data_IF_565731634319
#
_entry.id   IF_565731634319
#
_cell.length_a   1.000
_cell.length_b   1.000
_cell.length_c   1.000
_cell.angle_alpha   90.00
_cell.angle_beta   90.00
_cell.angle_gamma   90.00
#
_symmetry.space_group_name_H-M   'P 1'
#
loop_
_entity.id
_entity.type
_entity.pdbx_description
1 polymer ?
#
# COMPACT_ATOMS: atom_id res chain seq x y z
N UNK A 1 -19.79 9.97 -3.28
CA UNK A 1 -19.18 9.35 -2.47
C UNK A 1 -19.02 9.21 -1.06
N UNK A 2 -19.20 8.38 -0.14
CA UNK A 2 -18.77 8.51 1.09
C UNK A 2 -17.21 7.78 1.70
N UNK A 3 -16.19 9.06 1.80
CA UNK A 3 -14.63 8.61 1.84
C UNK A 3 -14.95 7.84 3.30
N UNK A 4 -15.18 8.06 4.10
CA UNK A 4 -15.27 7.30 5.39
C UNK A 4 -15.67 5.95 5.32
N UNK A 5 -16.59 5.67 4.83
CA UNK A 5 -16.99 3.91 4.21
C UNK A 5 -15.50 2.96 3.85
N UNK A 6 -15.21 4.09 2.52
CA UNK A 6 -14.20 2.98 1.86
C UNK A 6 -13.07 2.91 3.02
N UNK A 7 -12.47 4.18 3.59
CA UNK A 7 -11.43 4.03 4.30
C UNK A 7 -11.92 2.97 5.54
N UNK A 8 -12.91 2.79 6.15
CA UNK A 8 -13.37 1.49 6.81
C UNK A 8 -13.34 0.29 6.32
N UNK A 9 -13.57 0.07 4.95
CA UNK A 9 -14.09 -0.58 4.25
C UNK A 9 -12.22 -1.10 3.89
N UNK A 10 -10.91 0.30 3.71
CA UNK A 10 -9.34 -0.48 3.59
C UNK A 10 -9.27 -1.35 4.65
N UNK A 11 -9.72 -0.66 5.89
CA UNK A 11 -9.26 -1.54 7.55
C UNK A 11 -10.00 -2.77 7.36
N UNK A 12 -11.39 -3.49 7.03
CA UNK A 12 -11.18 -4.52 6.63
C UNK A 12 -10.53 -5.35 5.93
N UNK A 13 -10.45 -4.70 4.78
CA UNK A 13 -9.68 -5.46 3.84
C UNK A 13 -7.71 -5.61 4.43
N UNK A 14 -7.55 -4.52 4.86
CA UNK A 14 -6.49 -4.71 5.55
C UNK A 14 -6.04 -5.95 7.15
N UNK A 15 -7.03 -6.16 7.50
CA UNK A 15 -7.38 -7.62 8.93
C UNK A 15 -7.33 -8.58 7.80
N UNK A 16 -7.93 -8.78 7.01
CA UNK A 16 -8.33 -9.80 5.74
C UNK A 16 -6.97 -10.55 5.71
N UNK A 17 -6.50 -9.36 4.99
CA UNK A 17 -4.58 -9.51 4.23
C UNK A 17 -3.75 -10.15 5.34
N UNK A 18 -3.87 -9.67 6.66
CA UNK A 18 -3.12 -10.25 7.65
C UNK A 18 -3.66 -11.58 8.05
N UNK A 19 -5.16 -11.98 8.34
CA UNK A 19 -5.48 -13.12 8.47
C UNK A 19 -4.89 -14.11 7.57
N UNK A 20 -5.35 -13.77 5.98
CA UNK A 20 -5.02 -15.29 5.24
C UNK A 20 -3.02 -14.94 4.53
N UNK A 21 -2.80 -14.45 5.41
CA UNK A 21 -0.55 -14.60 5.15
C UNK A 21 -0.35 -15.88 5.49
N UNK A 22 0.24 -16.59 4.67
CA UNK A 22 1.36 -15.75 3.51
C UNK A 22 0.34 -16.48 2.72
N UNK A 23 -0.70 -16.44 2.36
CA UNK A 23 -1.57 -17.32 1.31
C UNK A 23 -1.71 -16.45 0.14
N UNK A 24 -0.83 -16.79 -1.01
CA UNK A 24 -0.94 -15.82 -2.27
C UNK A 24 -2.45 -15.54 -2.69
N UNK A 25 -3.07 -16.49 -2.68
CA UNK A 25 -4.23 -16.25 -3.70
C UNK A 25 -5.08 -15.26 -2.98
N UNK A 26 -5.31 -15.78 -1.76
CA UNK A 26 -6.23 -14.50 -0.50
C UNK A 26 -5.69 -13.51 -0.77
N UNK A 27 -4.37 -13.35 -0.41
CA UNK A 27 -3.59 -11.66 -0.27
C UNK A 27 -3.76 -11.21 -1.00
N UNK A 28 -3.60 -11.82 -2.34
CA UNK A 28 -3.53 -11.04 -3.66
C UNK A 28 -5.12 -10.07 -3.81
N UNK A 29 -5.90 -11.02 -3.59
CA UNK A 29 -7.65 -10.81 -3.59
C UNK A 29 -7.79 -9.92 -2.48
N UNK A 30 -7.66 -10.08 -1.41
CA UNK A 30 -7.86 -8.69 -0.65
C UNK A 30 -7.29 -7.92 -0.82
N UNK A 31 -5.92 -7.75 -1.11
CA UNK A 31 -4.64 -6.40 -1.53
C UNK A 31 -5.17 -5.67 -2.84
N UNK A 32 -5.89 -6.84 -3.65
CA UNK A 32 -6.53 -5.85 -5.06
C UNK A 32 -7.49 -5.01 -4.59
N UNK A 33 -8.33 -5.53 -3.79
CA UNK A 33 -9.50 -4.79 -3.24
C UNK A 33 -9.34 -3.76 -1.93
N UNK A 34 -8.22 -3.71 -1.51
CA UNK A 34 -7.50 -2.48 -0.80
C UNK A 34 -7.09 -1.17 -1.73
N UNK A 35 -6.38 -2.10 -2.77
CA UNK A 35 -5.90 -0.81 -3.81
C UNK A 35 -7.31 0.29 -4.43
N UNK A 36 -8.51 -0.68 -4.51
CA UNK A 36 -9.08 -0.35 -5.70
C UNK A 36 -9.75 0.67 -4.55
N UNK A 37 -9.68 0.16 -2.84
CA UNK A 37 -10.51 0.95 -2.17
C UNK A 37 -9.79 2.87 -1.60
N UNK A 38 -7.97 2.90 -1.66
CA UNK A 38 -7.19 3.81 -2.26
C UNK A 38 -8.01 4.33 -3.28
N UNK A 39 -7.72 4.05 -4.23
CA UNK A 39 -8.34 4.79 -5.26
C UNK A 39 -9.39 5.62 -5.61
N UNK A 40 -10.51 4.71 -4.90
CA UNK A 40 -11.67 5.41 -4.27
C UNK A 40 -11.75 6.64 -3.43
N UNK A 41 -10.93 6.45 -2.78
CA UNK A 41 -10.71 7.50 -1.65
C UNK A 41 -10.20 8.56 -2.07
N UNK A 42 -9.04 8.43 -2.96
CA UNK A 42 -8.27 10.23 -4.32
C UNK A 42 -9.18 10.13 -4.82
N UNK A 43 -9.87 9.30 -5.82
CA UNK A 43 -10.89 10.21 -6.06
C UNK A 43 -12.59 10.93 -5.23
N UNK A 44 -12.38 10.09 -4.02
CA UNK A 44 -13.63 11.11 -3.18
C UNK A 44 -13.17 12.55 -3.29
N UNK A 45 -11.62 12.69 -2.66
CA UNK A 45 -11.25 14.20 -2.33
C UNK A 45 -11.47 15.06 -3.66
N UNK A 46 -11.18 14.76 -4.90
CA UNK A 46 -11.49 15.88 -5.90
C UNK A 46 -13.18 15.41 -6.05
N UNK A 47 -14.26 14.58 -6.13
CA UNK A 47 -15.33 14.33 -5.61
C UNK A 47 -15.67 16.14 -4.84
N UNK A 48 -15.10 15.98 -3.28
CA UNK A 48 -15.73 17.14 -2.35
C UNK A 48 -14.98 18.16 -3.05
N UNK A 49 -13.75 18.46 -3.98
CA UNK A 49 -13.52 19.77 -4.52
C UNK A 49 -13.94 19.97 -5.13
N UNK A 50 -14.27 19.25 -6.00
CA UNK A 50 -15.20 19.48 -7.40
C UNK A 50 -16.58 20.29 -6.87
N UNK A 51 -17.35 19.79 -5.89
CA UNK A 51 -18.20 20.14 -5.51
C UNK A 51 -18.26 21.69 -4.69
N UNK A 52 -17.49 21.64 -4.10
CA UNK A 52 -16.72 22.74 -3.42
C UNK A 52 -16.41 24.05 -4.20
N UNK A 53 -16.02 23.80 -5.31
CA UNK A 53 -15.41 24.53 -6.25
C UNK A 53 -16.21 24.95 -7.18
N UNK A 54 -17.46 24.05 -7.32
CA UNK A 54 -18.13 24.57 -8.12
C UNK A 54 -17.95 24.43 -9.66
N UNK A 55 -16.90 23.06 -9.95
CA UNK A 55 -16.02 22.47 -11.41
C UNK A 55 -17.63 21.63 -12.33
N UNK A 56 -18.47 21.60 -11.78
CA UNK A 56 -19.67 20.69 -12.29
C UNK A 56 -19.17 19.60 -13.31
N UNK A 57 -18.27 18.79 -12.52
CA UNK A 57 -17.91 17.35 -13.59
C UNK A 57 -18.60 16.44 -12.95
N UNK A 58 -19.58 15.57 -13.97
CA UNK A 58 -20.48 14.68 -13.83
C UNK A 58 -19.90 13.33 -13.72
N UNK A 59 -18.95 12.94 -14.87
CA UNK A 59 -18.33 12.02 -14.95
C UNK A 59 -17.35 11.36 -13.69
N UNK A 60 -17.00 10.24 -13.66
CA UNK A 60 -15.72 9.49 -12.47
C UNK A 60 -14.41 10.49 -12.71
N UNK A 61 -14.35 10.84 -11.58
CA UNK A 61 -13.12 12.63 -11.57
C UNK A 61 -11.77 11.63 -11.26
N UNK A 62 -10.99 12.08 -12.16
CA UNK A 62 -9.72 12.09 -11.56
C UNK A 62 -8.66 13.05 -11.78
N UNK A 63 -7.82 13.35 -10.80
CA UNK A 63 -6.60 14.71 -10.69
C UNK A 63 -6.49 15.23 -12.22
N UNK A 64 -6.43 14.15 -13.32
CA UNK A 64 -5.92 14.93 -14.54
C UNK A 64 -7.41 15.80 -15.43
N UNK A 65 -8.45 15.00 -15.28
CA UNK A 65 -10.28 15.77 -15.46
C UNK A 65 -10.15 16.81 -14.63
N UNK A 66 -9.73 16.78 -13.17
CA UNK A 66 -9.78 18.02 -12.01
C UNK A 66 -9.42 18.97 -12.69
N UNK A 67 -8.12 19.12 -12.95
CA UNK A 67 -6.91 19.80 -12.99
C UNK A 67 -7.22 20.79 -14.69
N UNK A 68 -7.75 19.72 -15.54
CA UNK A 68 -8.23 20.12 -17.03
C UNK A 68 -9.23 20.95 -17.05
N UNK A 69 -10.60 20.42 -15.96
CA UNK A 69 -11.46 21.61 -16.12
C UNK A 69 -11.17 22.67 -15.18
N UNK A 70 -10.41 22.90 -14.10
CA UNK A 70 -10.46 24.01 -13.73
C UNK A 70 -9.33 24.96 -14.43
N UNK A 71 -8.82 24.43 -15.26
CA UNK A 71 -7.67 25.39 -16.18
C UNK A 71 -8.85 25.54 -17.49
N UNK A 72 -9.59 24.98 -18.09
CA UNK A 72 -10.67 25.60 -18.72
C UNK A 72 -11.50 26.42 -18.11
N UNK A 73 -11.70 26.32 -16.99
CA UNK A 73 -12.88 27.42 -16.32
C UNK A 73 -11.62 28.70 -15.68
N UNK A 74 -11.06 28.51 -15.90
CA UNK A 74 -9.94 29.58 -14.99
C UNK A 74 -10.30 29.64 -13.56
N UNK A 75 -10.19 28.51 -13.09
CA UNK A 75 -10.57 28.52 -11.60
C UNK A 75 -9.35 28.51 -10.61
N UNK A 76 -8.92 29.80 -10.50
CA UNK A 76 -7.56 29.88 -9.53
C UNK A 76 -7.52 28.79 -8.06
N UNK A 77 -8.53 28.84 -7.60
CA UNK A 77 -8.58 27.82 -6.43
C UNK A 77 -8.93 26.73 -6.56
N UNK A 78 -9.26 26.12 -7.55
CA UNK A 78 -9.10 24.79 -8.22
C UNK A 78 -7.72 24.40 -8.49
N UNK A 79 -7.43 25.06 -9.13
CA UNK A 79 -5.79 25.04 -9.67
C UNK A 79 -4.93 25.08 -8.37
N UNK A 80 -5.00 25.95 -7.49
CA UNK A 80 -4.21 25.69 -6.43
C UNK A 80 -4.43 25.19 -5.75
N UNK A 81 -5.78 24.24 -5.79
CA UNK A 81 -5.86 22.77 -4.40
C UNK A 81 -4.76 22.00 -5.74
N UNK A 82 -4.90 21.66 -6.82
CA UNK A 82 -4.37 20.84 -7.57
C UNK A 82 -2.82 20.54 -7.72
N UNK A 83 -1.96 21.92 -7.26
CA UNK A 83 -0.91 22.05 -6.78
C UNK A 83 -0.45 21.81 -5.75
N UNK A 84 -1.02 22.27 -4.93
CA UNK A 84 -0.64 21.64 -3.55
C UNK A 84 -1.25 20.20 -3.54
N UNK A 85 -2.02 19.61 -3.78
CA UNK A 85 -2.37 18.21 -3.77
C UNK A 85 -0.79 17.04 -4.11
N UNK A 86 -0.99 17.26 -5.26
CA UNK A 86 0.41 17.01 -5.62
C UNK A 86 2.03 17.04 -5.37
N UNK A 87 2.08 18.19 -4.38
CA UNK A 87 2.98 18.12 -3.68
C UNK A 87 2.93 17.38 -2.51
N UNK A 88 1.41 17.58 -1.73
CA UNK A 88 1.42 16.56 -0.63
C UNK A 88 1.57 15.41 -0.54
N UNK A 89 0.76 14.55 -1.94
CA UNK A 89 0.80 13.28 -2.15
C UNK A 89 2.81 13.00 -2.35
N UNK A 90 3.59 13.98 -3.05
CA UNK A 90 4.82 14.01 -3.02
C UNK A 90 5.35 13.54 -2.00
N UNK A 91 5.09 14.43 -0.99
CA UNK A 91 5.82 14.47 0.03
C UNK A 91 5.07 13.25 1.30
N UNK A 92 4.20 12.79 1.29
CA UNK A 92 3.50 11.56 2.12
C UNK A 92 3.64 10.31 1.51
N UNK A 93 4.21 10.19 0.57
CA UNK A 93 5.03 9.25 -0.65
C UNK A 93 6.61 9.02 -0.39
N UNK A 94 7.11 9.71 0.00
CA UNK A 94 8.66 9.86 0.10
C UNK A 94 9.08 8.33 0.84
N UNK A 95 8.53 8.02 2.03
CA UNK A 95 9.33 6.56 2.70
C UNK A 95 8.69 5.45 1.41
N UNK A 96 9.31 4.23 2.29
CA UNK A 96 9.51 3.10 1.10
C UNK A 96 8.22 2.50 0.82
N UNK A 97 7.60 2.14 2.22
CA UNK A 97 6.08 1.46 1.82
C UNK A 97 4.88 2.56 1.35
N UNK A 98 4.69 3.94 1.78
CA UNK A 98 3.83 4.23 1.13
C UNK A 98 4.07 4.29 -0.51
N UNK A 99 5.63 4.53 -0.67
CA UNK A 99 5.94 4.73 -2.25
C UNK A 99 5.25 4.22 -3.43
N UNK A 100 5.92 2.43 -2.81
CA UNK A 100 5.33 1.27 -3.10
C UNK A 100 3.71 1.14 -3.03
N UNK A 101 2.84 1.75 -2.25
CA UNK A 101 1.60 1.12 -2.63
C UNK A 101 1.21 2.27 -3.67
N UNK A 102 1.91 3.85 -3.54
CA UNK A 102 1.77 4.86 -5.04
C UNK A 102 1.55 4.10 -6.09
N UNK A 103 2.46 3.17 -6.69
CA UNK A 103 3.21 2.32 -7.70
C UNK A 103 2.48 1.82 -7.93
N UNK A 104 1.14 1.04 -6.79
CA UNK A 104 0.72 -0.18 -7.15
C UNK A 104 -0.60 0.54 -7.78
N UNK A 105 -0.89 1.34 -6.85
CA UNK A 105 -2.46 2.15 -7.52
C UNK A 105 -2.09 2.29 -9.20
N UNK A 106 -1.24 3.27 -9.27
CA UNK A 106 -0.66 3.58 -10.57
C UNK A 106 -0.28 2.30 -11.65
N UNK A 107 -0.01 1.13 -11.29
CA UNK A 107 0.19 0.36 -12.45
C UNK A 107 -1.08 -0.12 -12.44
N UNK A 108 -2.37 -0.28 -10.96
CA UNK A 108 -3.58 -0.82 -11.09
C UNK A 108 -4.44 0.06 -11.93
N UNK A 109 -4.11 1.29 -12.13
CA UNK A 109 -4.87 2.20 -12.80
C UNK A 109 -4.76 1.76 -14.09
N UNK A 110 -3.48 1.80 -14.48
CA UNK A 110 -3.07 1.72 -16.10
C UNK A 110 -3.26 0.38 -16.85
N UNK A 111 -3.14 -0.72 -15.85
CA UNK A 111 -2.82 -2.36 -16.14
C UNK A 111 -4.00 -2.88 -15.71
N UNK A 112 -4.53 -2.56 -14.88
CA UNK A 112 -5.33 -3.81 -14.15
C UNK A 112 -4.81 -4.81 -13.09
N UNK A 113 -3.81 -4.33 -13.09
CA UNK A 113 -2.88 -5.73 -12.61
C UNK A 113 -2.36 -5.02 -11.16
N UNK A 114 -1.35 -6.06 -10.46
CA UNK A 114 -0.90 -6.06 -9.34
C UNK A 114 0.46 -6.64 -9.62
N UNK A 115 1.65 -6.69 -8.55
CA UNK A 115 2.86 -7.10 -8.80
C UNK A 115 2.38 -8.82 -8.13
N UNK A 116 3.14 -9.57 -8.60
CA UNK A 116 3.25 -10.95 -8.25
C UNK A 116 3.67 -11.08 -6.19
N UNK A 117 2.93 -12.17 -5.68
CA UNK A 117 2.96 -12.32 -4.60
C UNK A 117 4.25 -13.19 -3.97
N UNK A 118 5.00 -13.03 -3.26
CA UNK A 118 5.93 -13.85 -2.73
C UNK A 118 5.58 -14.27 -1.32
N UNK A 119 5.84 -15.49 -1.01
CA UNK A 119 6.07 -16.43 0.35
C UNK A 119 7.93 -15.64 0.85
N UNK A 120 7.73 -15.45 2.05
CA UNK A 120 9.17 -14.78 2.41
C UNK A 120 9.35 -15.73 3.77
N UNK A 121 10.36 -15.85 4.34
CA UNK A 121 10.81 -15.95 5.46
C UNK A 121 11.18 -14.95 5.80
N UNK A 122 11.22 -14.11 7.29
CA UNK A 122 11.26 -13.02 8.21
C UNK A 122 11.52 -12.81 9.67
N UNK A 123 12.34 -12.52 10.26
CA UNK A 123 12.21 -12.00 11.83
C UNK A 123 10.84 -11.76 12.25
N UNK A 124 10.47 -12.23 13.24
CA UNK A 124 9.38 -11.34 14.16
C UNK A 124 9.74 -9.81 14.16
N UNK A 125 11.00 -9.77 14.99
CA UNK A 125 11.32 -8.21 15.29
C UNK A 125 12.48 -7.44 14.18
N UNK A 126 12.01 -6.63 13.62
CA UNK A 126 12.56 -6.26 12.52
C UNK A 126 14.26 -4.84 12.69
N UNK A 127 14.57 -5.12 11.90
CA UNK A 127 16.32 -4.33 11.88
C UNK A 127 16.34 -4.00 10.42
N UNK A 128 16.57 -2.91 10.36
CA UNK A 128 16.64 -2.26 8.97
C UNK A 128 17.52 -2.97 7.73
N UNK A 129 18.25 -3.71 8.47
CA UNK A 129 19.70 -5.08 7.51
C UNK A 129 19.45 -6.11 7.29
N UNK A 130 18.27 -6.71 8.42
CA UNK A 130 17.60 -7.92 8.23
C UNK A 130 17.32 -8.19 6.82
N UNK A 131 17.14 -10.06 6.32
CA UNK A 131 17.21 -10.19 5.25
C UNK A 131 15.70 -10.98 5.12
N UNK A 132 15.40 -10.96 4.17
CA UNK A 132 14.16 -11.27 4.17
C UNK A 132 14.04 -13.19 2.64
N UNK A 133 14.10 -14.30 2.89
CA UNK A 133 14.24 -14.92 1.80
C UNK A 133 12.86 -15.94 1.78
N UNK A 134 12.70 -15.64 -0.25
CA UNK A 134 11.83 -16.26 -0.65
C UNK A 134 11.55 -17.81 -0.46
N UNK A 135 10.44 -18.25 -0.06
CA UNK A 135 10.32 -19.53 0.04
C UNK A 135 9.38 -20.20 -1.72
N UNK A 136 10.03 -21.07 -2.04
CA UNK A 136 9.24 -21.74 -3.17
C UNK A 136 8.38 -22.99 -2.71
N UNK A 137 7.04 -22.71 -3.38
CA UNK A 137 6.00 -23.70 -2.44
C UNK A 137 5.29 -23.75 -4.15
N UNK A 138 4.76 -25.22 -3.89
CA UNK A 138 3.59 -25.65 -4.98
C UNK A 138 1.95 -24.72 -4.86
N UNK A 139 1.78 -24.07 -6.18
CA UNK A 139 0.57 -23.52 -5.79
C UNK A 139 0.08 -24.30 -6.65
N UNK A 140 -1.64 -23.92 -6.16
CA UNK A 140 -2.69 -24.58 -7.20
C UNK A 140 -3.76 -23.44 -7.37
N UNK A 141 -3.64 -22.99 -8.44
CA UNK A 141 -4.23 -21.57 -9.00
C UNK A 141 -3.78 -20.00 -8.22
N UNK A 142 -2.83 -20.20 -7.86
CA UNK A 142 -1.76 -19.47 -7.29
C UNK A 142 -2.64 -19.40 -5.40
N UNK A 143 -3.11 -20.51 -4.66
CA UNK A 143 -3.46 -20.50 -3.90
C UNK A 143 -2.95 -21.78 -3.22
N UNK A 144 -2.13 -21.54 -1.92
CA UNK A 144 -1.36 -22.76 -0.96
C UNK A 144 -2.09 -24.00 -0.97
N UNK A 145 -1.38 -25.34 -1.39
CA UNK A 145 -1.90 -27.07 -2.27
C UNK A 145 -1.89 -26.79 -0.60
N UNK A 146 -1.11 -26.97 0.34
CA UNK A 146 -1.32 -27.69 1.62
C UNK A 146 -0.01 -26.54 2.89
N UNK A 147 -0.73 -26.45 3.75
CA UNK A 147 0.17 -26.12 5.33
C UNK A 147 1.37 -26.54 5.58
N UNK A 148 1.22 -27.94 5.56
CA UNK A 148 2.41 -28.87 5.45
C UNK A 148 3.59 -28.96 4.73
N UNK A 149 3.00 -28.95 3.34
CA UNK A 149 3.58 -28.20 2.08
C UNK A 149 4.71 -27.12 2.62
N UNK A 150 4.31 -25.88 2.92
CA UNK A 150 5.10 -24.87 2.96
C UNK A 150 6.17 -24.66 4.79
N UNK A 151 5.45 -25.86 5.77
CA UNK A 151 5.96 -26.22 6.67
C UNK A 151 7.52 -26.91 6.06
N UNK A 152 7.35 -27.82 5.54
CA UNK A 152 8.58 -28.53 5.20
C UNK A 152 9.42 -28.15 4.50
N UNK A 153 9.00 -27.12 3.49
CA UNK A 153 10.32 -26.11 2.93
C UNK A 153 10.49 -24.73 4.10
N UNK A 154 10.13 -24.58 4.63
CA UNK A 154 10.28 -23.46 5.79
C UNK A 154 11.64 -24.11 6.50
N UNK A 155 11.24 -25.37 7.13
CA UNK A 155 12.11 -26.06 8.05
C UNK A 155 13.59 -26.38 7.06
N UNK A 156 13.06 -26.90 6.15
CA UNK A 156 13.89 -27.04 5.02
C UNK A 156 15.52 -25.80 4.88
N UNK A 157 14.83 -24.36 4.71
CA UNK A 157 15.38 -23.09 4.63
C UNK A 157 15.87 -22.82 5.73
N UNK A 158 15.16 -22.94 6.58
CA UNK A 158 15.42 -22.59 7.53
C UNK A 158 17.07 -22.81 8.62
N UNK A 159 18.04 -23.46 8.66
CA UNK A 159 19.18 -23.36 9.18
C UNK A 159 19.87 -22.72 8.51
N UNK A 160 19.81 -22.25 7.28
CA UNK A 160 20.31 -21.40 5.84
C UNK A 160 20.01 -19.99 6.09
N UNK A 161 18.85 -19.53 6.92
CA UNK A 161 18.29 -18.42 7.10
C UNK A 161 18.85 -18.21 8.27
N UNK A 162 18.95 -19.01 9.27
CA UNK A 162 19.18 -18.50 10.48
C UNK A 162 20.38 -18.09 10.77
N UNK A 163 21.60 -18.78 9.98
CA UNK A 163 23.16 -18.45 9.63
C UNK A 163 23.31 -17.62 8.86
N UNK A 164 22.74 -16.91 8.01
CA UNK A 164 23.00 -15.31 7.32
C UNK A 164 22.42 -14.06 8.03
N UNK A 165 21.31 -14.47 8.43
CA UNK A 165 20.80 -13.34 9.41
C UNK A 165 21.02 -12.98 10.83
N UNK A 166 21.62 -14.16 11.39
CA UNK A 166 22.27 -13.78 12.86
C UNK A 166 23.94 -13.05 12.51
N UNK A 167 24.44 -13.62 11.47
CA UNK A 167 25.68 -12.81 10.79
C UNK A 167 25.76 -11.30 10.80
N UNK A 168 24.83 -11.18 9.71
CA UNK A 168 24.55 -10.16 9.68
C UNK A 168 24.00 -8.80 10.76
N UNK A 169 22.74 -9.45 11.78
CA UNK A 169 23.03 -8.98 13.07
C UNK A 169 24.38 -8.79 13.90
N UNK A 170 24.77 -10.01 14.12
CA UNK A 170 26.53 -9.74 14.66
C UNK A 170 26.98 -8.56 14.48
N UNK A 171 26.96 -8.42 12.55
CA UNK A 171 28.13 -7.48 12.34
C UNK A 171 27.39 -5.98 12.61
N UNK A 172 26.17 -5.66 12.58
CA UNK A 172 25.49 -4.80 13.04
C UNK A 172 25.01 -4.21 14.16
N UNK A 173 25.74 -4.81 15.47
CA UNK A 173 25.62 -5.36 17.22
C UNK A 173 23.68 -5.50 17.08
N UNK A 174 23.21 -5.70 16.59
CA UNK A 174 22.07 -6.53 16.48
C UNK A 174 21.88 -7.78 17.25
N UNK A 175 20.51 -7.77 18.23
CA UNK A 175 20.35 -8.97 18.60
C UNK A 175 19.71 -10.47 17.73
N UNK A 176 20.81 -11.70 18.08
CA UNK A 176 20.21 -13.13 17.05
C UNK A 176 19.32 -13.27 17.39
N UNK A 177 18.60 -13.97 16.29
CA UNK A 177 17.16 -14.65 16.22
C UNK A 177 17.43 -16.26 16.07
N UNK A 178 16.71 -16.96 16.80
CA UNK A 178 16.09 -18.25 16.83
C UNK A 178 15.07 -18.52 16.35
N UNK A 179 14.57 -19.64 15.80
CA UNK A 179 13.98 -20.72 15.04
C UNK A 179 12.31 -20.23 15.63
N UNK A 180 12.00 -20.05 16.88
CA UNK A 180 10.74 -19.15 17.63
C UNK A 180 10.82 -18.21 17.13
N UNK A 181 11.57 -17.00 16.59
CA UNK A 181 11.90 -15.83 16.38
C UNK A 181 11.29 -15.57 14.99
N UNK A 182 11.10 -16.38 14.34
CA UNK A 182 10.79 -16.43 12.67
C UNK A 182 9.04 -16.03 12.37
N UNK A 183 8.71 -15.67 11.46
CA UNK A 183 7.88 -15.67 10.93
C UNK A 183 7.62 -15.78 8.92
N UNK A 184 6.43 -16.83 8.61
CA UNK A 184 6.52 -16.41 7.02
C UNK A 184 5.14 -15.14 6.62
N UNK A 185 6.04 -14.41 5.74
CA UNK A 185 4.93 -13.37 5.13
C UNK A 185 4.79 -13.19 3.54
N UNK A 186 3.74 -12.59 3.22
CA UNK A 186 3.79 -12.06 1.94
C UNK A 186 4.32 -10.95 1.30
N UNK A 187 5.35 -10.69 0.44
CA UNK A 187 5.93 -9.94 -0.14
C UNK A 187 5.33 -9.62 -1.84
N UNK A 188 6.21 -8.43 -2.04
CA UNK A 188 5.88 -8.00 -3.31
C UNK A 188 7.32 -7.33 -3.95
N UNK A 189 7.80 -7.12 -5.21
CA UNK A 189 8.46 -5.96 -5.56
C UNK A 189 7.89 -5.12 -6.59
N UNK A 190 8.12 -3.56 -6.69
CA UNK A 190 7.74 -3.04 -7.49
C UNK A 190 8.49 -2.25 -7.87
N UNK A 191 8.91 -2.60 -9.54
CA UNK A 191 10.27 -1.62 -9.71
C UNK A 191 11.47 -1.41 -9.10
N UNK A 192 11.76 -0.82 -8.79
CA UNK A 192 12.87 -0.41 -7.57
C UNK A 192 12.43 -0.68 -6.27
N UNK A 193 11.67 -0.76 -5.76
CA UNK A 193 11.32 -0.85 -4.48
C UNK A 193 11.14 -2.86 -4.15
N UNK A 194 11.93 -3.52 -3.56
CA UNK A 194 12.04 -4.87 -2.97
C UNK A 194 11.44 -4.98 -1.98
N UNK A 195 11.23 -6.16 -1.99
CA UNK A 195 10.80 -6.76 -0.75
C UNK A 195 10.17 -6.49 0.46
N UNK A 196 8.59 -5.86 -0.32
CA UNK A 196 7.55 -4.85 0.64
C UNK A 196 7.03 -6.23 0.62
N UNK A 197 6.56 -5.75 2.47
CA UNK A 197 5.76 -6.75 2.96
C UNK A 197 4.08 -6.23 3.08
N UNK A 198 3.01 -7.11 1.91
CA UNK A 198 1.91 -6.66 1.93
C UNK A 198 0.78 -5.92 3.22
N UNK A 199 1.06 -7.33 4.25
CA UNK A 199 0.34 -6.85 5.23
C UNK A 199 0.80 -5.15 6.27
N UNK A 200 2.38 -5.20 5.99
CA UNK A 200 2.84 -4.03 6.53
C UNK A 200 2.34 -2.68 5.72
N UNK A 201 2.41 -2.98 4.10
CA UNK A 201 2.16 -1.95 3.76
C UNK A 201 1.06 -1.41 3.78
N UNK A 202 0.06 -1.98 3.81
CA UNK A 202 -0.82 -1.92 3.82
C UNK A 202 -1.42 -1.11 5.26
N UNK A 203 -0.84 -1.52 6.37
CA UNK A 203 -1.18 -0.98 7.31
C UNK A 203 -0.68 0.35 7.36
N UNK A 204 0.67 0.52 7.37
CA UNK A 204 1.30 2.13 6.99
C UNK A 204 0.29 3.11 6.32
N UNK A 205 -0.24 2.12 5.42
CA UNK A 205 -1.07 3.56 4.56
C UNK A 205 -2.13 3.93 5.01
N UNK A 206 -2.56 2.88 6.05
CA UNK A 206 -4.04 3.85 6.37
C UNK A 206 -4.00 5.20 7.30
N UNK A 207 -2.79 5.57 8.04
CA UNK A 207 -2.68 6.69 8.65
C UNK A 207 -2.38 7.70 7.95
N UNK A 208 -1.49 7.06 6.44
CA UNK A 208 -1.72 7.96 4.86
C UNK A 208 -2.45 8.51 4.47
N UNK A 209 -3.83 7.74 4.29
CA UNK A 209 -4.68 7.56 3.57
C UNK A 209 -5.84 8.88 4.59
N UNK A 210 -5.67 8.51 5.65
CA UNK A 210 -6.55 9.41 6.66
C UNK A 210 -6.53 10.84 6.90
N UNK A 211 -4.64 11.11 6.71
CA UNK A 211 -4.04 12.50 6.85
C UNK A 211 -4.05 12.96 5.54
N UNK A 212 -4.46 12.40 4.31
CA UNK A 212 -4.79 13.08 2.93
C UNK A 212 -5.82 13.72 2.70
N UNK A 213 -6.89 12.73 3.50
CA UNK A 213 -8.14 13.31 2.89
C UNK A 213 -8.23 14.28 4.18
N UNK A 214 -7.98 14.16 5.49
CA UNK A 214 -7.99 15.46 6.53
C UNK A 214 -7.67 16.79 6.04
N UNK A 215 -5.77 16.94 5.65
CA UNK A 215 -5.66 18.45 5.22
C UNK A 215 -6.52 18.39 3.97
N UNK A 216 -6.27 17.23 2.79
CA UNK A 216 -7.57 18.00 1.54
C UNK A 216 -8.26 18.62 1.95
N UNK A 217 -9.32 18.67 3.13
CA UNK A 217 -10.49 18.74 3.06
C UNK A 217 -10.30 20.36 3.47
N UNK A 218 -9.42 20.27 4.94
CA UNK A 218 -8.97 21.84 5.08
C UNK A 218 -8.53 22.92 3.93
N UNK A 219 -7.63 21.80 3.06
CA UNK A 219 -7.50 22.99 2.18
C UNK A 219 -8.30 23.42 0.64
N UNK A 220 -9.27 22.51 1.16
CA UNK A 220 -10.49 22.62 0.12
C UNK A 220 -11.31 24.16 0.69
N UNK A 221 -11.35 23.92 2.22
CA UNK A 221 -12.36 24.71 3.04
C UNK A 221 -11.46 25.98 2.58
N UNK A 222 -10.42 26.23 3.21
CA UNK A 222 -9.19 27.53 3.04
C UNK A 222 -9.03 28.22 1.87
N UNK A 223 -9.42 27.28 0.64
CA UNK A 223 -9.31 27.86 -0.78
C UNK A 223 -10.62 28.54 -1.17
N UNK A 224 -11.90 27.50 -0.23
CA UNK A 224 -13.17 28.13 -0.28
C UNK A 224 -13.56 29.35 0.03
N UNK A 225 -13.26 29.62 1.53
CA UNK A 225 -13.56 30.53 2.56
C UNK A 225 -12.39 31.63 2.30
N UNK A 226 -12.98 32.40 1.21
CA UNK A 226 -12.50 33.91 1.33
C UNK A 226 -13.12 34.23 0.20
N UNK A 227 -13.77 35.24 0.52
CA UNK A 227 -14.20 36.52 -0.46
C UNK A 227 -13.91 37.71 -0.95
#
# INVERSE_FOLDING_TARGET
>A
MNIEKIIDDCKIYQKQIKQYDPDPFYVNYFFSKFIDSINMVIEGVFDEANRDFGLFITEKISYEKFLKKAKEKNDVKAIKFSEWYIEKINQEHKSRFPKAIKKICELKIKENTLPEIKIMIRAKDRYENDINQQIIVSLSNGKLRSKEELQIEINRELPVFLEVINHKRTENNEPSVNENQIATSSFFDIEDIFQVEVAYAAEIYIPVLLRLVEESRKKIKELASWS
#
